data_IF_253189512737
#
_entry.id   IF_253189512737
#
_cell.length_a   1.000
_cell.length_b   1.000
_cell.length_c   1.000
_cell.angle_alpha   90.00
_cell.angle_beta   90.00
_cell.angle_gamma   90.00
#
_symmetry.space_group_name_H-M   'P 1'
#
loop_
_entity.id
_entity.type
_entity.pdbx_description
1 polymer ?
#
# COMPACT_ATOMS: atom_id res chain seq x y z
N UNK A 1 64.85 -57.91 -25.58
CA UNK A 1 65.01 -56.86 -24.45
C UNK A 1 64.42 -55.47 -25.21
N UNK A 2 63.67 -55.01 -25.28
CA UNK A 2 62.89 -53.71 -25.13
C UNK A 2 63.49 -52.60 -25.30
N UNK A 3 62.52 -51.07 -25.70
CA UNK A 3 61.40 -51.30 -26.24
C UNK A 3 61.15 -49.81 -27.41
N UNK A 4 60.30 -49.72 -27.73
CA UNK A 4 59.67 -47.83 -27.71
C UNK A 4 59.77 -47.29 -28.17
N UNK A 5 60.15 -46.48 -28.89
CA UNK A 5 59.27 -44.91 -28.76
C UNK A 5 58.15 -44.67 -30.21
N UNK A 6 57.26 -45.02 -30.02
CA UNK A 6 56.23 -44.18 -30.57
C UNK A 6 55.66 -42.85 -30.71
N UNK A 7 56.11 -42.29 -32.05
CA UNK A 7 56.16 -41.09 -32.49
C UNK A 7 55.16 -40.72 -33.35
N UNK A 8 54.10 -39.92 -33.06
CA UNK A 8 53.20 -39.74 -34.03
C UNK A 8 53.18 -38.42 -34.78
N UNK A 9 53.37 -38.11 -35.95
CA UNK A 9 52.88 -37.25 -37.08
C UNK A 9 52.50 -36.36 -36.23
N UNK A 10 52.62 -35.02 -36.06
CA UNK A 10 52.14 -33.76 -35.91
C UNK A 10 50.28 -33.57 -36.86
N UNK A 11 49.11 -34.37 -35.96
CA UNK A 11 47.88 -33.29 -36.60
C UNK A 11 48.09 -31.85 -35.90
N UNK A 12 47.82 -30.74 -37.02
CA UNK A 12 47.46 -29.09 -36.45
C UNK A 12 47.04 -29.22 -35.19
N UNK A 13 47.01 -28.48 -34.64
CA UNK A 13 46.35 -28.08 -33.64
C UNK A 13 44.89 -27.21 -33.74
N UNK A 14 44.34 -27.54 -34.28
CA UNK A 14 43.17 -27.27 -34.64
C UNK A 14 42.20 -27.01 -33.22
N UNK A 15 42.63 -25.41 -33.20
CA UNK A 15 41.77 -24.53 -32.52
C UNK A 15 39.96 -24.69 -32.72
N UNK A 16 39.38 -25.27 -31.61
CA UNK A 16 38.34 -25.54 -31.69
C UNK A 16 37.36 -24.46 -32.83
N UNK A 17 37.00 -24.48 -34.12
CA UNK A 17 36.21 -22.80 -34.32
C UNK A 17 35.14 -23.23 -33.90
N UNK A 18 35.44 -22.14 -33.04
CA UNK A 18 33.69 -21.44 -31.88
C UNK A 18 32.76 -21.07 -32.98
N UNK A 19 32.18 -22.06 -33.66
CA UNK A 19 30.64 -21.55 -34.42
C UNK A 19 30.21 -20.27 -33.75
N UNK A 20 30.27 -19.70 -34.77
CA UNK A 20 29.37 -18.36 -34.21
C UNK A 20 27.83 -18.45 -33.64
N UNK A 21 27.94 -18.45 -32.76
CA UNK A 21 26.56 -18.61 -32.58
C UNK A 21 25.66 -17.47 -32.43
N UNK A 22 24.76 -17.84 -33.45
CA UNK A 22 24.04 -17.18 -34.23
C UNK A 22 23.02 -16.50 -32.97
N UNK A 23 22.57 -15.39 -33.78
CA UNK A 23 21.92 -14.10 -32.39
C UNK A 23 21.05 -14.80 -31.90
N UNK A 24 20.18 -16.07 -32.35
CA UNK A 24 18.67 -16.45 -31.96
C UNK A 24 19.64 -17.29 -30.45
N UNK A 25 20.19 -17.75 -30.54
CA UNK A 25 21.16 -18.43 -29.18
C UNK A 25 21.38 -17.91 -28.14
N UNK A 26 22.38 -16.75 -28.57
CA UNK A 26 23.01 -15.40 -27.67
C UNK A 26 21.43 -15.00 -27.14
N UNK A 27 20.38 -14.03 -28.15
CA UNK A 27 19.38 -13.56 -27.29
C UNK A 27 18.66 -14.97 -26.31
N UNK A 28 18.26 -16.08 -26.89
CA UNK A 28 18.03 -16.93 -26.08
C UNK A 28 18.53 -17.38 -24.51
N UNK A 29 20.34 -17.23 -24.57
CA UNK A 29 20.74 -17.57 -23.54
C UNK A 29 20.83 -16.19 -22.33
N UNK A 30 20.91 -15.20 -22.86
CA UNK A 30 20.91 -13.78 -22.43
C UNK A 30 19.76 -13.41 -22.41
N UNK A 31 19.14 -13.05 -23.44
CA UNK A 31 18.02 -11.70 -23.76
C UNK A 31 16.86 -12.22 -22.70
N UNK A 32 16.37 -13.70 -23.09
CA UNK A 32 15.52 -14.25 -22.58
C UNK A 32 15.49 -14.42 -20.85
N UNK A 33 16.30 -14.67 -20.10
CA UNK A 33 16.05 -14.58 -18.73
C UNK A 33 16.54 -12.64 -18.04
N UNK A 34 17.17 -12.37 -18.92
CA UNK A 34 16.81 -10.66 -18.67
C UNK A 34 15.41 -9.91 -18.65
N UNK A 35 14.83 -10.38 -19.82
CA UNK A 35 13.60 -9.96 -20.23
C UNK A 35 12.54 -10.54 -19.14
N UNK A 36 12.76 -11.76 -18.47
CA UNK A 36 12.50 -12.40 -17.84
C UNK A 36 12.33 -11.19 -16.72
N UNK A 37 13.76 -11.11 -16.16
CA UNK A 37 13.94 -10.54 -14.59
C UNK A 37 13.13 -9.18 -14.97
N UNK A 38 12.67 -8.35 -16.09
CA UNK A 38 12.65 -7.24 -16.23
C UNK A 38 11.23 -7.13 -15.87
N UNK A 39 10.16 -8.00 -16.38
CA UNK A 39 8.88 -8.27 -16.72
C UNK A 39 8.59 -8.83 -15.02
N UNK A 40 9.15 -9.76 -14.95
CA UNK A 40 8.98 -9.96 -13.33
C UNK A 40 9.00 -8.57 -12.31
N UNK A 41 10.24 -7.45 -12.63
CA UNK A 41 10.42 -6.32 -11.79
C UNK A 41 9.70 -5.50 -11.88
N UNK A 42 9.01 -5.27 -13.24
CA UNK A 42 7.68 -4.56 -13.70
C UNK A 42 6.49 -5.05 -13.13
N UNK A 43 6.42 -6.65 -13.31
CA UNK A 43 5.36 -6.86 -12.31
C UNK A 43 5.01 -6.97 -10.52
N UNK A 44 5.97 -6.58 -10.39
CA UNK A 44 6.49 -6.04 -8.78
C UNK A 44 6.35 -4.14 -8.52
N UNK A 45 5.26 -3.80 -9.66
CA UNK A 45 4.61 -2.72 -8.80
C UNK A 45 3.69 -3.12 -8.57
N UNK A 46 3.63 -3.55 -7.05
CA UNK A 46 2.85 -3.64 -5.78
C UNK A 46 1.99 -2.26 -5.83
N UNK A 47 0.58 -2.18 -6.26
CA UNK A 47 -0.58 -1.02 -6.26
C UNK A 47 -0.59 -0.93 -4.63
N UNK A 48 -0.07 -0.30 -4.65
CA UNK A 48 -0.18 0.57 -3.09
C UNK A 48 -1.22 0.90 -2.92
N UNK A 49 -2.54 0.71 -2.95
CA UNK A 49 -2.87 1.28 -2.73
C UNK A 49 -3.57 2.35 -1.19
N UNK A 50 -3.38 3.87 -1.57
CA UNK A 50 -3.25 4.71 -0.62
C UNK A 50 -4.98 4.86 0.40
N UNK A 51 -4.71 5.48 1.27
CA UNK A 51 -5.51 5.39 2.22
C UNK A 51 -5.73 6.69 3.15
N UNK A 52 -6.84 7.51 3.31
CA UNK A 52 -6.38 8.52 4.00
C UNK A 52 -7.85 9.00 4.96
N UNK A 53 -7.79 9.82 6.11
CA UNK A 53 -9.47 10.13 6.58
C UNK A 53 -9.13 11.61 6.57
N UNK A 54 -10.79 12.19 5.72
CA UNK A 54 -10.48 13.45 5.59
C UNK A 54 -10.17 13.90 7.19
N UNK A 55 -9.38 15.74 6.94
CA UNK A 55 -9.68 16.03 8.57
C UNK A 55 -10.99 16.96 9.24
N UNK A 56 -12.11 17.01 8.33
CA UNK A 56 -13.32 17.72 9.05
C UNK A 56 -14.67 16.32 9.44
N UNK A 57 -14.21 14.82 9.25
CA UNK A 57 -15.47 14.24 8.99
C UNK A 57 -14.39 13.14 9.60
N UNK A 58 -13.70 12.84 9.18
CA UNK A 58 -13.06 11.57 9.01
C UNK A 58 -13.42 10.70 8.35
N UNK A 59 -13.60 10.86 7.07
CA UNK A 59 -14.36 10.41 5.86
C UNK A 59 -13.31 9.98 4.98
N UNK A 60 -13.32 8.27 5.48
CA UNK A 60 -12.74 7.24 4.22
C UNK A 60 -12.44 7.43 3.03
N UNK A 61 -11.02 8.19 2.80
CA UNK A 61 -10.99 8.32 1.12
C UNK A 61 -9.78 7.60 1.18
N UNK A 62 -10.11 6.86 -0.51
CA UNK A 62 -9.23 5.91 -1.03
C UNK A 62 -8.35 6.27 -2.23
N UNK A 63 -7.56 6.03 -3.03
CA UNK A 63 -6.94 6.27 -4.15
C UNK A 63 -7.16 5.17 -5.07
N UNK A 64 -7.51 5.50 -6.00
CA UNK A 64 -7.71 4.69 -6.97
C UNK A 64 -6.38 4.97 -8.31
N UNK A 65 -5.18 3.64 -7.70
CA UNK A 65 -3.73 3.66 -8.67
C UNK A 65 -4.39 4.15 -10.01
N UNK A 66 -5.47 3.57 -10.55
CA UNK A 66 -5.49 3.57 -12.59
C UNK A 66 -5.81 5.24 -13.09
N UNK A 67 -6.22 5.85 -12.08
CA UNK A 67 -6.55 7.62 -12.57
C UNK A 67 -5.96 8.29 -11.60
N UNK A 68 -5.15 8.14 -10.51
CA UNK A 68 -4.75 8.69 -9.85
C UNK A 68 -5.73 9.63 -9.25
N UNK A 69 -6.43 9.42 -8.95
CA UNK A 69 -8.01 10.54 -7.93
C UNK A 69 -8.06 9.39 -6.81
N UNK A 70 -8.87 10.74 -5.75
CA UNK A 70 -9.50 10.35 -4.28
C UNK A 70 -10.74 10.01 -5.04
N UNK A 71 -11.42 8.88 -4.03
CA UNK A 71 -12.69 8.78 -3.86
C UNK A 71 -13.16 8.85 -2.24
N UNK A 72 -14.26 9.09 -2.20
CA UNK A 72 -14.38 8.98 -0.84
C UNK A 72 -15.59 7.66 -0.42
N UNK A 73 -15.02 7.00 0.35
CA UNK A 73 -16.04 5.68 0.73
C UNK A 73 -17.54 5.87 0.89
N UNK A 74 -18.52 5.14 0.18
CA UNK A 74 -19.76 4.79 0.17
C UNK A 74 -20.47 4.02 1.23
N UNK A 75 -21.29 4.64 2.45
CA UNK A 75 -21.80 3.94 3.32
C UNK A 75 -21.95 2.36 3.19
N UNK A 76 -22.38 2.27 2.21
CA UNK A 76 -23.08 0.77 1.50
C UNK A 76 -22.25 -0.16 1.46
N UNK A 77 -23.26 -1.47 1.72
CA UNK A 77 -22.02 -2.31 2.08
C UNK A 77 -20.92 -2.30 3.06
N UNK A 78 -20.58 -1.27 3.58
CA UNK A 78 -19.36 -1.08 4.32
C UNK A 78 -19.48 -1.90 5.82
N UNK A 79 -18.62 -2.63 5.71
CA UNK A 79 -18.53 -3.84 6.90
C UNK A 79 -17.00 -3.37 7.58
N UNK A 80 -17.66 -4.27 9.45
CA UNK A 80 -16.28 -4.46 10.34
C UNK A 80 -15.32 -4.35 9.87
N UNK A 81 -14.99 -5.69 8.82
CA UNK A 81 -13.54 -6.12 8.26
C UNK A 81 -13.22 -5.07 7.33
N UNK A 82 -13.66 -4.50 6.62
CA UNK A 82 -13.50 -3.37 5.98
C UNK A 82 -13.07 -2.18 6.54
N UNK A 83 -13.42 -1.98 7.88
CA UNK A 83 -12.94 -0.82 8.72
C UNK A 83 -11.68 -1.70 9.74
N UNK A 84 -11.71 -2.95 9.74
CA UNK A 84 -10.48 -3.32 10.16
C UNK A 84 -9.01 -3.42 9.19
N UNK A 85 -9.47 -3.50 8.02
CA UNK A 85 -8.39 -3.81 7.02
C UNK A 85 -8.02 -2.14 6.62
N UNK A 86 -8.61 -0.89 6.69
CA UNK A 86 -8.74 0.62 6.33
C UNK A 86 -7.57 1.09 7.72
N UNK A 87 -8.06 0.15 8.91
CA UNK A 87 -7.06 0.63 10.06
C UNK A 87 -5.48 0.00 10.33
N UNK A 88 -5.71 -1.17 9.84
CA UNK A 88 -4.35 -1.91 9.62
C UNK A 88 -3.90 -1.28 8.71
N UNK A 89 -4.14 -1.01 7.63
CA UNK A 89 -3.40 -0.23 6.62
C UNK A 89 -2.79 1.28 7.05
N UNK A 90 -3.24 2.11 7.54
CA UNK A 90 -3.00 3.52 8.53
C UNK A 90 -1.72 2.65 9.52
N UNK A 91 -1.81 1.34 9.96
CA UNK A 91 -0.55 1.33 11.26
C UNK A 91 -1.42 1.06 12.24
N UNK A 92 -2.44 1.05 12.66
CA UNK A 92 -3.31 1.01 13.72
C UNK A 92 -4.35 -0.35 13.64
N UNK A 93 -3.64 -0.81 15.34
CA UNK A 93 -4.26 -2.30 16.06
C UNK A 93 -5.21 -2.18 16.58
N UNK A 94 -5.65 -1.25 17.01
CA UNK A 94 -7.24 -1.40 18.03
C UNK A 94 -8.16 -1.68 17.20
N UNK A 95 -9.53 -1.65 17.83
CA UNK A 95 -10.76 -2.54 17.00
C UNK A 95 -11.41 -0.73 16.81
N UNK A 96 -11.55 -0.72 15.86
CA UNK A 96 -11.94 0.58 15.14
C UNK A 96 -13.47 0.61 15.03
N UNK A 97 -13.74 1.78 15.24
CA UNK A 97 -15.54 2.43 15.00
C UNK A 97 -15.64 3.25 13.59
N UNK A 98 -17.17 3.10 13.22
CA UNK A 98 -17.86 3.44 11.84
C UNK A 98 -18.88 4.12 11.78
N UNK A 99 -19.10 4.92 11.66
CA UNK A 99 -20.52 5.77 11.10
C UNK A 99 -20.96 6.27 10.11
N UNK A 100 -22.00 6.47 9.67
CA UNK A 100 -22.71 6.99 8.08
C UNK A 100 -22.43 8.53 8.55
N UNK A 101 -22.48 9.10 7.74
CA UNK A 101 -22.16 10.78 7.56
C UNK A 101 -22.50 11.37 6.32
N UNK A 102 -24.24 11.70 6.06
CA UNK A 102 -24.45 12.34 5.21
C UNK A 102 -23.72 12.53 3.95
N UNK A 103 -23.61 13.28 2.80
CA UNK A 103 -23.15 13.51 1.55
C UNK A 103 -23.65 15.24 1.53
N UNK A 104 -22.77 16.06 2.30
CA UNK A 104 -22.54 17.47 2.13
C UNK A 104 -22.73 18.19 0.75
N UNK A 105 -23.35 19.15 0.87
CA UNK A 105 -22.78 20.30 -0.22
C UNK A 105 -21.15 20.44 -0.78
N UNK A 106 -20.43 20.16 0.48
CA UNK A 106 -19.05 20.49 0.42
C UNK A 106 -18.53 19.15 0.53
N UNK A 107 -19.02 18.12 -0.36
CA UNK A 107 -18.07 16.99 -0.59
C UNK A 107 -17.80 17.33 -1.96
N UNK A 108 -16.43 17.28 -1.99
CA UNK A 108 -15.56 17.36 -3.12
C UNK A 108 -15.10 16.31 -4.19
N UNK A 109 -15.30 15.09 -3.30
CA UNK A 109 -14.52 14.02 -4.17
C UNK A 109 -15.99 12.97 -4.43
N UNK A 110 -15.87 11.96 -5.23
CA UNK A 110 -16.35 11.24 -6.04
C UNK A 110 -17.06 10.43 -4.93
N UNK A 111 -17.64 9.48 -4.95
CA UNK A 111 -18.20 8.45 -3.83
C UNK A 111 -18.22 7.65 -4.63
N UNK A 112 -17.59 6.27 -3.86
CA UNK A 112 -17.21 4.83 -4.27
C UNK A 112 -18.05 4.08 -3.50
N UNK A 113 -18.09 2.76 -3.90
CA UNK A 113 -17.99 1.74 -2.83
C UNK A 113 -16.67 1.30 -2.69
N UNK A 114 -16.18 0.24 -2.12
CA UNK A 114 -14.70 -0.31 -1.49
C UNK A 114 -15.09 -1.83 -1.71
N UNK A 115 -13.89 -2.30 -1.93
CA UNK A 115 -14.12 -4.16 -1.46
C UNK A 115 -12.71 -4.03 -0.61
N UNK A 116 -12.42 -5.37 -0.69
CA UNK A 116 -10.91 -5.89 0.02
C UNK A 116 -10.51 -7.07 -1.31
N UNK A 117 -9.36 -6.78 -1.25
CA UNK A 117 -8.54 -8.15 -1.97
C UNK A 117 -7.81 -8.45 -1.40
N UNK A 118 -7.40 -9.86 -1.09
CA UNK A 118 -5.38 -10.12 -0.45
C UNK A 118 -5.39 -8.98 0.67
N UNK A 119 -6.14 -8.69 1.54
CA UNK A 119 -5.87 -7.68 3.05
C UNK A 119 -5.17 -6.40 2.74
N UNK A 120 -6.09 -5.51 1.35
CA UNK A 120 -5.57 -4.50 0.95
C UNK A 120 -7.19 -4.16 0.43
N UNK A 121 -7.74 -2.54 0.71
CA UNK A 121 -8.89 -2.02 0.13
C UNK A 121 -8.77 -1.73 -0.95
N UNK A 122 -9.77 -1.81 -1.93
CA UNK A 122 -9.53 -1.31 -2.99
C UNK A 122 -11.00 -0.42 -3.55
N UNK A 123 -11.22 0.62 -4.71
CA UNK A 123 -12.01 0.95 -5.39
C UNK A 123 -12.69 -0.45 -5.90
N UNK A 124 -14.45 0.02 -5.92
CA UNK A 124 -14.65 -1.12 -6.92
C UNK A 124 -15.26 -0.35 -7.87
N UNK A 125 -14.72 -1.00 -9.08
CA UNK A 125 -15.01 -0.22 -10.44
C UNK A 125 -16.75 -0.56 -10.66
N UNK A 126 -17.77 -0.83 -9.86
CA UNK A 126 -18.75 -0.77 -10.47
C UNK A 126 -19.38 0.58 -9.64
N UNK A 127 -19.51 1.47 -10.63
CA UNK A 127 -20.18 2.78 -10.65
C UNK A 127 -22.00 2.96 -10.49
N UNK A 128 -22.50 2.07 -9.30
CA UNK A 128 -23.24 2.51 -8.98
C UNK A 128 -23.61 3.79 -8.35
N UNK A 129 -24.72 4.54 -8.11
CA UNK A 129 -24.38 5.65 -6.90
C UNK A 129 -24.83 5.09 -5.50
N UNK A 130 -24.14 5.93 -4.32
CA UNK A 130 -24.37 5.27 -3.39
C UNK A 130 -25.65 5.63 -2.73
N UNK A 131 -26.58 4.73 -2.47
CA UNK A 131 -27.94 4.58 -2.09
C UNK A 131 -28.28 5.11 -0.81
N UNK A 132 -27.72 4.76 0.26
CA UNK A 132 -27.82 5.35 1.50
C UNK A 132 -27.39 6.98 1.06
N UNK A 133 -26.46 7.88 0.20
CA UNK A 133 -26.39 8.77 0.28
C UNK A 133 -25.35 9.33 1.36
N UNK A 134 -24.73 8.44 1.77
CA UNK A 134 -24.01 8.28 3.33
C UNK A 134 -22.44 7.88 3.16
N UNK A 135 -21.44 8.61 3.70
CA UNK A 135 -20.02 7.97 3.66
C UNK A 135 -19.76 7.73 4.75
N UNK A 136 -18.33 6.78 4.93
CA UNK A 136 -17.87 6.05 6.38
C UNK A 136 -17.24 7.42 6.52
N UNK A 137 -17.57 7.61 7.86
CA UNK A 137 -16.57 8.28 8.97
C UNK A 137 -16.40 7.08 9.65
N UNK A 138 -14.76 7.01 10.02
CA UNK A 138 -13.92 5.75 10.11
C UNK A 138 -13.37 6.84 11.52
N UNK A 139 -13.05 5.92 12.85
CA UNK A 139 -12.07 6.13 13.59
C UNK A 139 -11.57 5.18 14.37
N UNK A 140 -9.99 4.70 13.72
CA UNK A 140 -9.18 3.78 14.24
C UNK A 140 -8.58 3.38 15.63
N UNK A 141 -8.71 4.33 16.19
CA UNK A 141 -8.47 4.34 17.58
C UNK A 141 -9.50 5.44 18.28
N UNK A 142 -9.78 5.08 19.63
CA UNK A 142 -10.66 6.56 20.75
C UNK A 142 -9.52 6.80 21.40
N UNK A 143 -9.49 8.36 20.37
CA UNK A 143 -7.78 8.71 20.97
C UNK A 143 -8.04 10.19 20.45
N UNK A 144 -7.38 11.23 21.52
CA UNK A 144 -7.10 12.64 21.43
C UNK A 144 -8.65 13.51 21.24
N UNK A 145 -9.41 12.86 22.35
CA UNK A 145 -10.38 13.73 22.99
C UNK A 145 -10.04 14.41 24.26
N UNK A 146 -10.34 15.39 24.76
CA UNK A 146 -9.59 16.39 25.21
C UNK A 146 -11.49 16.43 26.14
N UNK A 147 -11.35 16.75 27.62
CA UNK A 147 -12.78 17.00 27.83
C UNK A 147 -12.90 18.70 27.77
N UNK A 148 -11.63 19.59 27.78
CA UNK A 148 -11.43 20.77 27.57
C UNK A 148 -11.23 21.33 26.21
N UNK A 149 -11.20 22.59 25.82
CA UNK A 149 -11.34 22.86 24.69
C UNK A 149 -10.10 22.97 24.36
N UNK A 150 -9.76 23.28 22.98
CA UNK A 150 -7.97 22.95 22.10
C UNK A 150 -7.31 24.32 22.71
N UNK A 151 -7.97 25.13 23.26
CA UNK A 151 -7.56 26.69 23.20
C UNK A 151 -8.05 27.51 24.73
N UNK A 152 -6.21 27.31 25.58
CA UNK A 152 -6.56 27.88 26.68
C UNK A 152 -5.90 29.33 26.50
N UNK A 153 -6.55 30.17 26.94
CA UNK A 153 -5.83 31.80 27.48
C UNK A 153 -6.41 32.01 28.82
N UNK A 154 -5.34 32.74 29.37
CA UNK A 154 -5.58 32.76 30.70
C UNK A 154 -5.66 31.59 31.92
N UNK A 155 -4.92 30.75 31.36
CA UNK A 155 -5.20 29.46 32.22
C UNK A 155 -4.83 29.20 33.78
N UNK A 156 -5.90 28.38 33.75
CA UNK A 156 -5.60 27.92 35.55
C UNK A 156 -5.15 26.37 35.31
N UNK A 157 -5.02 25.62 36.75
CA UNK A 157 -4.28 24.33 37.36
C UNK A 157 -5.38 23.39 36.54
N UNK A 158 -4.89 22.40 36.02
CA UNK A 158 -5.97 21.46 35.49
C UNK A 158 -5.88 20.45 36.12
N UNK A 159 -7.29 19.84 35.87
CA UNK A 159 -7.53 18.83 37.16
C UNK A 159 -7.03 17.65 36.15
N UNK A 160 -6.76 16.14 36.94
CA UNK A 160 -6.63 15.25 36.33
C UNK A 160 -7.73 14.51 34.96
N UNK A 161 -6.68 14.02 34.33
CA UNK A 161 -7.54 13.62 33.41
C UNK A 161 -8.01 14.92 31.60
N UNK A 162 -7.72 16.39 32.27
CA UNK A 162 -7.98 16.81 31.57
C UNK A 162 -7.27 16.98 30.27
N UNK A 163 -6.15 16.38 30.16
CA UNK A 163 -5.24 16.13 29.21
C UNK A 163 -4.39 14.52 29.35
N UNK A 164 -5.63 13.49 28.94
CA UNK A 164 -4.84 12.17 28.78
C UNK A 164 -3.44 11.97 28.66
N UNK A 165 -3.16 12.96 27.58
CA UNK A 165 -1.90 12.47 26.63
C UNK A 165 -0.36 13.07 27.60
N UNK A 166 -0.69 13.97 28.22
CA UNK A 166 0.29 14.93 29.01
C UNK A 166 1.25 14.15 29.51
N UNK A 167 2.17 14.45 29.26
CA UNK A 167 3.55 13.85 29.80
C UNK A 167 4.69 14.37 29.82
N UNK A 168 5.42 14.18 31.03
CA UNK A 168 6.65 15.21 31.64
C UNK A 168 8.02 13.85 31.40
N UNK A 169 9.00 14.67 30.64
CA UNK A 169 10.48 13.85 30.41
C UNK A 169 10.70 14.81 31.36
N UNK A 170 11.83 14.25 32.29
CA UNK A 170 12.35 14.46 33.04
C UNK A 170 13.92 13.47 33.04
N UNK A 171 15.02 14.30 32.81
CA UNK A 171 16.24 13.78 32.58
C UNK A 171 17.40 14.35 33.68
N UNK A 172 17.84 13.47 34.71
CA UNK A 172 18.74 13.42 35.72
C UNK A 172 20.17 13.31 35.37
N UNK A 173 20.87 14.20 35.11
CA UNK A 173 22.14 14.15 34.45
C UNK A 173 23.11 13.58 35.56
#
# INVERSE_FOLDING_TARGET
MDPDSDQPLNSLDVKPLRKPRTPMETFRKVGIPIIIALLSLASIIIVVVLIRLSKDRSTLQVLDPATGNWFSACFDNFTEALAETACRQMGYSSKPTFRAVEIGPDQDLDVVEITENSQELHVRNSSGPCLSGSLVSLHCLACGESLKTPRVVGGEEASVDSWPWQVSIQYDK
#
